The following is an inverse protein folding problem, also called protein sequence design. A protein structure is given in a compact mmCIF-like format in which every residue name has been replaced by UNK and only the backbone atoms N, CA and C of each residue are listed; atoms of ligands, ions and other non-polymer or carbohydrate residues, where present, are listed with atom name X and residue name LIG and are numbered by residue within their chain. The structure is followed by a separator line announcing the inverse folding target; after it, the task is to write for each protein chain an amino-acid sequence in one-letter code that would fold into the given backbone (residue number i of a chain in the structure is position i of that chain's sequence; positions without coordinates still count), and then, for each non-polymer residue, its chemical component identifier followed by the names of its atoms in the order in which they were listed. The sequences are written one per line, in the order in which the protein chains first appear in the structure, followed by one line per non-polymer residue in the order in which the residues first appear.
data_IF_268638787747
#
_entry.id   IF_268638787747
#
_cell.length_a   1.000
_cell.length_b   1.000
_cell.length_c   1.000
_cell.angle_alpha   90.00
_cell.angle_beta   90.00
_cell.angle_gamma   90.00
#
_symmetry.space_group_name_H-M   'P 1'
#
loop_
_entity.id
_entity.type
_entity.pdbx_description
1 polymer ?
#
# COMPACT_ATOMS: atom_id res chain seq x y z
N UNK A 1 21.33 -16.41 2.82
CA UNK A 1 20.52 -17.27 3.02
C UNK A 1 19.18 -16.58 2.01
N UNK A 2 18.80 -17.07 1.50
CA UNK A 2 16.95 -16.94 0.72
C UNK A 2 16.28 -17.12 1.72
N UNK A 3 15.80 -15.54 1.57
CA UNK A 3 14.40 -14.72 2.50
C UNK A 3 13.43 -15.72 2.07
N UNK A 4 12.77 -15.90 2.63
CA UNK A 4 10.94 -16.85 2.63
C UNK A 4 9.88 -16.15 3.03
N UNK A 5 8.72 -16.73 2.74
CA UNK A 5 7.86 -15.59 2.79
C UNK A 5 7.39 -16.01 4.45
N UNK A 6 7.77 -16.70 5.25
CA UNK A 6 8.04 -16.79 7.10
C UNK A 6 8.52 -15.88 7.29
N UNK A 7 9.88 -15.65 6.55
CA UNK A 7 10.48 -14.69 7.25
C UNK A 7 9.38 -13.20 7.08
N UNK A 8 9.05 -12.98 5.98
CA UNK A 8 8.16 -11.78 5.78
C UNK A 8 7.40 -11.77 6.79
N UNK A 9 6.55 -12.89 6.78
CA UNK A 9 5.28 -13.08 7.85
C UNK A 9 5.75 -12.30 9.20
N UNK A 10 6.75 -12.78 9.19
CA UNK A 10 7.30 -13.14 10.90
C UNK A 10 7.62 -11.52 11.19
N UNK A 11 8.02 -10.64 10.17
CA UNK A 11 8.38 -9.47 10.04
C UNK A 11 7.26 -8.68 10.62
N UNK A 12 5.76 -8.85 9.70
CA UNK A 12 4.86 -7.97 9.64
C UNK A 12 3.98 -8.34 10.91
N UNK A 13 3.64 -9.69 11.42
CA UNK A 13 3.45 -9.88 12.97
C UNK A 13 4.12 -9.17 13.73
N UNK A 14 5.07 -8.96 13.73
CA UNK A 14 5.86 -8.14 14.55
C UNK A 14 5.46 -6.19 14.79
N UNK A 15 5.51 -5.62 13.64
CA UNK A 15 4.84 -4.48 13.19
C UNK A 15 4.40 -4.60 12.22
N UNK A 16 2.73 -5.20 13.05
CA UNK A 16 1.94 -3.90 11.90
C UNK A 16 1.94 -3.12 11.00
N UNK A 17 1.89 -2.77 9.96
CA UNK A 17 1.83 -1.51 9.51
C UNK A 17 1.01 0.10 10.11
N UNK A 18 1.88 0.85 10.05
CA UNK A 18 1.74 1.93 10.51
C UNK A 18 0.77 1.64 12.21
N UNK A 19 0.91 1.15 12.72
CA UNK A 19 0.67 0.62 14.16
C UNK A 19 1.09 1.74 15.11
N UNK A 20 2.01 2.36 14.66
CA UNK A 20 2.69 3.43 15.54
C UNK A 20 1.94 4.76 15.32
N UNK A 21 1.15 5.25 14.13
CA UNK A 21 0.30 6.62 13.54
C UNK A 21 -0.19 6.87 14.40
N UNK A 22 -0.98 6.31 15.42
CA UNK A 22 -1.50 6.41 17.24
C UNK A 22 -0.88 6.01 18.30
N UNK A 23 -1.02 7.23 19.14
CA UNK A 23 -0.67 6.83 20.52
C UNK A 23 -2.09 6.70 21.32
N UNK A 24 -3.07 6.30 20.91
CA UNK A 24 -4.55 6.17 21.25
C UNK A 24 -4.48 4.52 21.58
N UNK A 25 -5.16 4.43 22.34
CA UNK A 25 -5.64 2.76 22.81
C UNK A 25 -5.74 1.99 21.56
N UNK A 26 -5.05 1.12 21.29
CA UNK A 26 -5.01 0.39 19.94
C UNK A 26 -6.42 -0.37 19.90
N UNK A 27 -7.66 -0.29 18.66
CA UNK A 27 -8.49 -0.87 18.08
C UNK A 27 -9.63 0.05 18.43
N UNK A 28 -9.58 1.12 19.54
CA UNK A 28 -10.74 2.29 19.18
C UNK A 28 -11.20 2.62 18.06
N UNK A 29 -12.00 3.80 18.14
CA UNK A 29 -12.05 4.77 17.31
C UNK A 29 -11.52 6.02 16.68
N UNK A 30 -11.23 6.57 17.65
CA UNK A 30 -9.81 7.31 17.95
C UNK A 30 -8.66 6.87 17.06
N UNK A 31 -7.98 5.99 18.10
CA UNK A 31 -6.62 5.13 17.71
C UNK A 31 -7.11 5.26 15.84
N UNK A 32 -7.99 4.48 15.56
CA UNK A 32 -8.24 4.28 13.66
C UNK A 32 -8.08 5.47 12.94
N UNK A 33 -9.07 6.66 13.64
CA UNK A 33 -9.11 7.96 13.30
C UNK A 33 -7.41 8.91 12.79
N UNK A 34 -6.81 8.42 14.26
CA UNK A 34 -5.18 9.52 14.15
C UNK A 34 -4.64 8.38 13.15
N UNK A 35 -4.55 6.80 12.78
CA UNK A 35 -3.92 6.48 12.09
C UNK A 35 -4.25 7.00 10.39
N UNK A 36 -5.49 7.12 10.38
CA UNK A 36 -6.06 7.32 8.79
C UNK A 36 -5.52 8.68 8.46
N UNK A 37 -5.49 9.96 9.42
CA UNK A 37 -5.37 11.41 9.18
C UNK A 37 -4.18 11.13 9.13
N UNK A 38 -3.26 10.94 10.25
CA UNK A 38 -1.38 10.84 9.70
C UNK A 38 -1.06 9.90 8.31
N UNK A 39 -2.00 9.12 7.97
CA UNK A 39 -0.92 8.30 6.79
C UNK A 39 -1.69 9.24 5.35
N UNK A 40 -2.60 9.69 5.80
CA UNK A 40 -3.60 10.63 4.10
C UNK A 40 -2.62 12.16 4.27
N UNK A 41 -1.98 11.95 5.95
CA UNK A 41 -1.52 14.25 6.12
C UNK A 41 0.07 13.49 5.16
N UNK A 42 0.29 12.03 5.39
CA UNK A 42 1.99 11.97 4.60
C UNK A 42 1.89 11.26 3.36
N UNK A 43 0.49 11.04 3.08
CA UNK A 43 0.84 10.47 1.62
C UNK A 43 -0.85 10.77 1.01
N UNK A 44 -1.00 11.95 0.64
CA UNK A 44 -2.18 12.69 0.54
C UNK A 44 -2.75 12.25 -0.99
N UNK A 45 -1.90 11.52 -1.85
CA UNK A 45 -2.62 11.03 -2.71
C UNK A 45 -3.16 9.97 -3.25
N UNK A 46 -2.86 9.15 -1.65
CA UNK A 46 -3.57 7.57 -1.77
C UNK A 46 -5.20 7.52 -1.94
N UNK A 47 -5.98 8.77 -1.29
CA UNK A 47 -7.52 8.98 -1.75
C UNK A 47 -7.83 8.87 -2.95
N UNK A 48 -6.89 9.93 -3.85
CA UNK A 48 -7.39 10.16 -5.13
C UNK A 48 -6.91 8.67 -5.97
N UNK A 49 -5.88 8.09 -5.44
CA UNK A 49 -5.48 7.02 -6.40
C UNK A 49 -6.36 5.65 -6.06
N UNK A 50 -6.89 5.54 -5.13
CA UNK A 50 -7.42 4.62 -4.53
C UNK A 50 -9.00 4.62 -5.29
N UNK A 51 -9.24 6.10 -5.14
CA UNK A 51 -10.24 6.18 -6.13
C UNK A 51 -11.79 5.87 -5.30
N UNK A 52 -11.88 5.84 -4.11
CA UNK A 52 -13.01 5.94 -3.33
C UNK A 52 -14.33 6.26 -3.25
N UNK A 53 -14.17 7.30 -3.94
CA UNK A 53 -15.70 7.73 -4.34
C UNK A 53 -16.41 7.09 -5.70
N UNK A 54 -15.61 6.25 -6.48
CA UNK A 54 -15.78 5.86 -7.65
C UNK A 54 -16.44 3.76 -6.88
N UNK A 55 -16.38 3.49 -5.97
CA UNK A 55 -16.78 2.37 -5.99
C UNK A 55 -17.90 1.89 -5.50
N UNK A 56 -18.63 2.97 -5.19
CA UNK A 56 -20.28 2.48 -5.22
C UNK A 56 -20.68 1.22 -5.75
N UNK A 57 -21.36 0.39 -4.72
CA UNK A 57 -21.98 -0.99 -5.53
C UNK A 57 -21.05 -1.82 -6.56
N UNK A 58 -19.34 -1.50 -6.42
CA UNK A 58 -18.80 -2.42 -6.91
C UNK A 58 -18.21 -4.00 -5.98
N UNK A 59 -17.47 -4.61 -6.20
CA UNK A 59 -16.71 -5.42 -5.31
C UNK A 59 -15.25 -5.16 -5.69
N UNK A 60 -14.35 -5.45 -4.25
CA UNK A 60 -13.59 -4.80 -4.09
C UNK A 60 -12.76 -5.49 -3.20
N UNK A 61 -11.13 -6.20 -4.14
CA UNK A 61 -10.35 -6.78 -3.32
C UNK A 61 -8.94 -6.22 -3.18
N UNK A 62 -8.51 -6.29 -2.17
CA UNK A 62 -7.54 -5.46 -1.41
C UNK A 62 -6.84 -6.66 -1.22
N UNK A 63 -5.30 -6.83 -1.74
CA UNK A 63 -4.39 -7.30 -1.49
C UNK A 63 -3.24 -7.18 -0.30
N UNK A 64 -3.05 -7.63 0.61
CA UNK A 64 -2.20 -6.73 1.16
C UNK A 64 -3.09 -5.73 2.09
N UNK A 65 -3.95 -5.82 3.00
CA UNK A 65 -5.14 -4.72 3.81
C UNK A 65 -4.15 -4.06 4.63
N UNK A 66 -3.26 -4.77 5.48
CA UNK A 66 -2.95 -3.93 6.90
C UNK A 66 -4.16 -4.38 7.51
N UNK A 67 -3.98 -3.04 8.30
CA UNK A 67 -4.77 -2.89 8.80
C UNK A 67 -6.45 -2.17 8.54
N UNK A 68 -6.27 -2.40 7.64
CA UNK A 68 -7.82 -1.69 6.44
C UNK A 68 -7.86 -0.54 6.54
N UNK A 69 -7.01 0.53 6.43
CA UNK A 69 -7.05 1.46 6.24
C UNK A 69 -7.65 2.07 5.20
N UNK A 70 -7.57 1.65 3.65
CA UNK A 70 -8.05 1.72 2.43
C UNK A 70 -9.45 0.96 2.52
N UNK A 71 -9.43 0.00 3.02
CA UNK A 71 -10.31 -0.94 2.85
C UNK A 71 -11.79 -0.43 3.80
N UNK A 72 -11.59 0.46 5.11
CA UNK A 72 -12.67 0.72 5.73
C UNK A 72 -13.37 2.01 4.43
N UNK A 73 -12.72 3.38 3.86
CA UNK A 73 -13.02 3.68 3.59
C UNK A 73 -13.61 3.21 1.97
N UNK A 74 -13.36 2.06 1.15
CA UNK A 74 -14.03 1.84 -0.21
C UNK A 74 -15.41 1.01 0.99
N UNK A 75 -15.40 0.54 2.06
CA UNK A 75 -16.69 -0.17 2.95
C UNK A 75 -17.38 1.09 2.73
N UNK A 76 -17.06 2.76 3.23
CA UNK A 76 -18.18 3.18 3.65
C UNK A 76 -18.40 4.23 2.27
N UNK A 77 -17.84 3.82 1.14
CA UNK A 77 -18.26 4.53 -0.39
C UNK A 77 -19.18 3.07 -0.48
N UNK A 78 -19.68 2.10 -0.47
CA UNK A 78 -20.74 1.67 -0.43
C UNK A 78 -20.25 0.60 -1.62
N UNK A 79 -18.75 0.12 -1.19
CA UNK A 79 -18.11 -1.30 -1.83
C UNK A 79 -18.75 -2.36 -1.09
N UNK A 80 -18.90 -3.70 -1.88
CA UNK A 80 -18.64 -5.23 -1.16
C UNK A 80 -17.16 -5.18 -1.09
N UNK A 81 -16.71 -5.16 0.11
CA UNK A 81 -14.99 -5.19 0.41
C UNK A 81 -14.50 -6.40 1.00
N UNK A 82 -13.28 -7.13 -0.07
CA UNK A 82 -12.79 -8.70 0.76
C UNK A 82 -11.54 -7.93 0.69
N UNK A 83 -10.57 -8.04 1.87
CA UNK A 83 -9.33 -7.82 2.34
C UNK A 83 -8.61 -9.37 2.35
N UNK A 84 -7.20 -8.99 2.01
CA UNK A 84 -6.48 -10.35 2.47
C UNK A 84 -4.86 -9.40 3.18
N UNK A 85 -4.46 -10.90 3.99
CA UNK A 85 -3.23 -10.09 4.72
C UNK A 85 -2.36 -11.46 4.85
N UNK A 86 -0.79 -11.30 5.09
CA UNK A 86 -0.25 -12.58 5.53
C UNK A 86 -0.13 -12.32 7.08
N UNK A 87 -0.49 -11.55 7.28
CA UNK A 87 0.02 -11.26 9.15
C UNK A 87 -1.21 -11.26 9.81
N UNK A 88 -1.45 -11.71 10.57
CA UNK A 88 -2.69 -12.37 11.66
C UNK A 88 -2.80 -11.23 12.35
N UNK A 89 -1.78 -10.32 13.05
CA UNK A 89 -1.73 -9.03 13.92
C UNK A 89 -2.46 -7.79 13.29
N UNK A 90 -2.29 -7.64 12.06
CA UNK A 90 -2.99 -7.02 11.17
C UNK A 90 -4.44 -7.24 10.41
N UNK A 91 -4.52 -8.26 10.11
CA UNK A 91 -5.68 -8.95 9.88
C UNK A 91 -6.70 -8.69 10.81
N UNK A 92 -6.23 -9.23 12.02
CA UNK A 92 -7.42 -8.67 13.54
C UNK A 92 -7.70 -7.19 13.87
N UNK A 93 -6.76 -6.33 13.42
CA UNK A 93 -6.86 -4.89 13.94
C UNK A 93 -7.50 -3.97 12.37
N UNK A 94 -7.59 -5.21 11.18
CA UNK A 94 -8.79 -4.51 10.24
C UNK A 94 -10.19 -5.13 10.65
N UNK A 95 -10.32 -6.38 11.15
CA UNK A 95 -11.74 -6.86 11.18
C UNK A 95 -12.16 -5.95 12.54
N UNK A 96 -11.15 -5.47 13.79
CA UNK A 96 -11.76 -4.35 14.55
C UNK A 96 -12.14 -3.40 14.36
N UNK A 97 -11.37 -2.27 12.92
CA UNK A 97 -11.81 -1.80 12.68
C UNK A 97 -13.11 -1.59 12.17
N UNK A 98 -13.27 -2.48 11.27
CA UNK A 98 -14.48 -2.57 10.90
C UNK A 98 -15.37 -2.47 11.50
N UNK A 99 -15.68 -3.74 12.87
CA UNK A 99 -16.33 -3.42 13.89
C UNK A 99 -16.91 -2.03 14.46
N UNK A 100 -15.99 -1.03 15.04
CA UNK A 100 -15.60 -0.43 15.64
C UNK A 100 -16.48 1.16 14.46
N UNK A 101 -16.76 1.18 13.40
CA UNK A 101 -17.31 1.99 12.20
C UNK A 101 -18.63 0.97 11.72
N UNK A 102 -19.19 0.10 12.54
CA UNK A 102 -20.16 -0.54 11.88
C UNK A 102 -20.25 -0.83 10.19
N UNK A 103 -19.24 -1.30 9.79
CA UNK A 103 -18.88 -1.71 8.56
C UNK A 103 -18.67 -3.47 8.41
N UNK A 104 -19.38 -3.58 6.61
CA UNK A 104 -19.06 -4.96 6.52
C UNK A 104 -17.69 -5.13 5.58
N UNK A 105 -17.03 -6.72 5.95
CA UNK A 105 -16.05 -6.86 5.17
C UNK A 105 -15.80 -8.42 5.07
N UNK A 106 -15.05 -8.78 3.92
CA UNK A 106 -14.72 -10.23 4.14
C UNK A 106 -13.10 -10.07 4.57
N UNK A 107 -12.49 -11.20 5.43
CA UNK A 107 -11.24 -11.46 5.21
C UNK A 107 -10.83 -12.85 5.17
N UNK A 108 -9.62 -12.61 4.73
CA UNK A 108 -8.86 -13.84 4.59
C UNK A 108 -7.16 -13.70 4.67
N UNK A 109 -6.70 -14.53 5.96
CA UNK A 109 -5.66 -14.94 6.11
C UNK A 109 -5.26 -15.88 5.08
N UNK A 110 -3.63 -15.35 4.67
CA UNK A 110 -3.07 -16.33 3.17
C UNK A 110 -1.72 -15.39 3.03
N UNK A 111 -0.36 -16.39 2.08
CA UNK A 111 -0.07 -15.89 1.28
C UNK A 111 -0.40 -15.49 0.22
N UNK A 112 -0.46 -14.53 -0.76
CA UNK A 112 -0.88 -13.36 -1.78
C UNK A 112 -0.33 -14.57 -2.88
N UNK A 113 0.85 -15.16 -3.11
CA UNK A 113 1.65 -15.89 -3.45
C UNK A 113 0.71 -17.39 -4.13
N UNK A 114 -0.67 -17.54 -3.21
CA UNK A 114 -1.35 -19.00 -3.21
C UNK A 114 -2.63 -18.12 -3.25
N UNK A 115 -2.82 -17.11 -3.35
CA UNK A 115 -3.74 -16.31 -3.21
C UNK A 115 -5.68 -17.36 -3.34
N UNK A 116 -5.55 -17.77 -4.71
CA UNK A 116 -7.07 -18.81 -4.75
C UNK A 116 -6.97 -20.23 -4.08
N UNK A 117 -5.95 -20.35 -3.12
CA UNK A 117 -5.87 -21.18 -2.10
C UNK A 117 -6.54 -21.20 -0.90
N UNK A 118 -7.16 -19.78 -0.45
CA UNK A 118 -7.76 -19.43 0.65
C UNK A 118 -8.82 -17.90 0.24
N UNK A 119 -9.01 -17.82 -1.06
CA UNK A 119 -9.84 -16.84 -1.69
C UNK A 119 -10.87 -17.44 -2.51
N UNK A 120 -12.02 -17.31 -2.33
CA UNK A 120 -12.98 -17.71 -3.33
C UNK A 120 -12.53 -17.36 -4.65
N UNK A 121 -12.49 -17.83 -5.55
CA UNK A 121 -12.36 -17.03 -7.12
C UNK A 121 -13.76 -16.89 -7.11
N UNK A 122 -13.31 -15.84 -7.39
CA UNK A 122 -14.76 -14.93 -7.97
C UNK A 122 -14.39 -13.19 -8.53
N UNK A 123 -15.20 -12.66 -9.68
CA UNK A 123 -14.51 -11.46 -10.12
C UNK A 123 -14.73 -10.13 -9.45
N UNK A 124 -13.62 -9.41 -9.43
CA UNK A 124 -13.73 -7.83 -9.02
C UNK A 124 -13.72 -6.81 -9.98
N UNK A 125 -14.56 -5.99 -9.52
CA UNK A 125 -14.28 -4.86 -10.30
C UNK A 125 -13.43 -3.82 -10.06
N UNK A 126 -12.47 -4.06 -8.74
CA UNK A 126 -11.01 -3.42 -8.54
C UNK A 126 -10.23 -4.02 -7.72
N UNK A 127 -8.95 -4.35 -7.84
CA UNK A 127 -8.30 -5.10 -6.85
C UNK A 127 -7.49 -3.99 -7.02
N UNK A 128 -7.03 -3.85 -5.53
CA UNK A 128 -5.91 -2.61 -4.77
C UNK A 128 -4.86 -3.24 -4.27
N UNK A 129 -3.40 -2.94 -4.07
CA UNK A 129 -2.92 -3.35 -3.63
C UNK A 129 -1.30 -2.09 -3.28
N UNK A 130 -1.47 -1.91 -2.50
CA UNK A 130 -0.78 -0.73 -1.92
C UNK A 130 0.59 -0.91 -0.99
N UNK A 131 1.31 -0.97 -1.64
CA UNK A 131 2.85 -1.38 -0.93
C UNK A 131 2.98 -2.78 -0.05
N UNK A 132 2.57 -3.85 -0.94
CA UNK A 132 2.65 -5.21 -0.33
C UNK A 132 3.51 -6.23 -1.64
N UNK A 133 3.41 -5.72 -3.04
CA UNK A 133 3.62 -6.72 -3.80
C UNK A 133 5.46 -7.09 -3.47
N UNK A 134 5.85 -5.67 -3.77
CA UNK A 134 7.30 -5.40 -3.45
C UNK A 134 8.08 -5.95 -2.60
N UNK A 135 7.55 -6.35 -1.27
CA UNK A 135 7.93 -7.22 -0.19
C UNK A 135 7.62 -9.30 -0.66
N UNK A 136 6.97 -9.51 -1.53
CA UNK A 136 7.07 -10.78 -1.88
C UNK A 136 8.98 -11.25 -2.50
N UNK A 137 9.07 -12.57 -2.13
CA UNK A 137 9.63 -12.79 -3.07
C UNK A 137 9.89 -13.60 -4.47
N UNK A 138 8.33 -13.76 -4.59
CA UNK A 138 7.80 -14.18 -5.86
C UNK A 138 6.87 -13.23 -6.40
N UNK A 139 7.10 -11.65 -7.03
CA UNK A 139 5.81 -10.77 -6.87
C UNK A 139 4.93 -11.44 -8.46
N UNK A 140 6.23 -12.42 -8.97
CA UNK A 140 4.90 -12.38 -10.68
C UNK A 140 3.82 -13.63 -9.90
N UNK A 141 4.30 -14.54 -9.19
CA UNK A 141 3.38 -15.61 -8.74
C UNK A 141 2.16 -14.52 -8.23
N UNK A 142 1.63 -13.39 -7.36
CA UNK A 142 0.81 -12.79 -7.00
C UNK A 142 -0.01 -12.21 -8.28
N UNK A 143 0.72 -11.62 -9.03
CA UNK A 143 0.37 -10.62 -10.40
C UNK A 143 -0.48 -12.30 -11.11
N UNK A 144 0.18 -13.27 -11.08
CA UNK A 144 -0.72 -14.63 -12.16
C UNK A 144 -2.03 -14.68 -10.90
N UNK A 145 -1.79 -14.82 -9.89
CA UNK A 145 -3.12 -15.21 -8.80
C UNK A 145 -4.24 -13.88 -8.92
N UNK A 146 -3.69 -12.98 -9.07
CA UNK A 146 -4.67 -11.83 -9.26
C UNK A 146 -5.22 -11.62 -10.59
N UNK A 147 -4.84 -12.16 -11.42
CA UNK A 147 -5.30 -12.07 -12.89
C UNK A 147 -7.09 -13.05 -12.92
N UNK A 148 -6.41 -14.17 -11.97
CA UNK A 148 -7.95 -15.30 -11.95
C UNK A 148 -9.29 -14.48 -11.34
N UNK A 149 -8.99 -13.63 -10.73
CA UNK A 149 -9.81 -13.04 -9.94
C UNK A 149 -10.57 -11.25 -10.76
N UNK A 150 -10.10 -11.58 -12.00
CA UNK A 150 -10.20 -10.12 -12.84
C UNK A 150 -11.11 -10.73 -14.09
N UNK A 151 -11.85 -9.73 -14.79
CA UNK A 151 -12.45 -9.77 -15.92
C UNK A 151 -11.64 -8.51 -16.88
N UNK A 152 -12.18 -8.35 -18.23
CA UNK A 152 -11.32 -7.14 -19.10
C UNK A 152 -12.38 -5.80 -18.54
N UNK A 153 -13.45 -5.92 -17.97
CA UNK A 153 -13.32 -4.73 -17.14
C UNK A 153 -12.99 -4.52 -15.69
N UNK A 154 -12.76 -5.30 -15.08
CA UNK A 154 -11.62 -5.13 -13.95
C UNK A 154 -10.12 -4.18 -14.00
N UNK A 155 -10.32 -3.68 -13.00
CA UNK A 155 -9.05 -2.12 -12.81
C UNK A 155 -8.60 -2.99 -11.32
N UNK A 156 -7.24 -3.30 -12.00
CA UNK A 156 -5.89 -3.29 -11.02
C UNK A 156 -5.20 -2.26 -10.71
N UNK A 157 -5.18 -1.92 -9.63
CA UNK A 157 -4.25 -0.67 -8.97
C UNK A 157 -3.45 -1.42 -8.24
N UNK A 158 -2.19 -1.02 -8.56
CA UNK A 158 -1.03 -1.36 -7.52
C UNK A 158 -0.11 0.13 -7.29
N UNK A 159 0.46 -0.19 -5.97
CA UNK A 159 1.64 0.76 -5.58
C UNK A 159 2.75 0.15 -4.91
N UNK A 160 3.93 0.08 -6.00
CA UNK A 160 5.55 -0.13 -5.80
C UNK A 160 6.05 0.39 -5.97
N UNK A 161 7.66 0.80 -5.25
CA UNK A 161 8.59 1.30 -5.44
C UNK A 161 9.56 1.57 -6.06
N UNK A 162 9.81 2.64 -6.41
CA UNK A 162 10.69 3.44 -7.80
C UNK A 162 12.18 2.99 -7.42
N UNK A 163 12.76 2.21 -8.31
CA UNK A 163 14.38 2.69 -8.08
C UNK A 163 14.77 4.09 -8.31
N UNK A 164 14.58 4.23 -9.60
CA UNK A 164 14.76 5.58 -9.87
C UNK A 164 13.99 6.95 -9.28
N UNK A 165 14.23 7.07 -7.73
CA UNK A 165 13.49 7.94 -6.89
C UNK A 165 14.37 8.85 -5.75
N UNK A 166 14.35 9.93 -5.83
CA UNK A 166 14.84 10.63 -4.22
C UNK A 166 15.19 9.74 -3.20
N UNK A 167 13.88 9.46 -2.66
CA UNK A 167 14.49 8.20 -1.41
C UNK A 167 15.58 7.11 -1.85
N UNK A 168 15.54 6.21 -2.89
CA UNK A 168 16.53 5.51 -3.39
C UNK A 168 17.67 6.00 -3.49
N UNK A 169 17.75 7.36 -3.77
CA UNK A 169 19.20 8.04 -4.05
C UNK A 169 19.56 8.43 -2.68
N UNK A 170 18.88 8.66 -1.91
CA UNK A 170 18.69 8.81 -0.52
C UNK A 170 19.86 7.77 0.26
N UNK A 171 18.92 7.06 0.01
CA UNK A 171 19.01 5.19 0.83
C UNK A 171 20.83 5.19 0.70
N UNK A 172 21.10 5.00 -1.08
CA UNK A 172 22.33 4.78 -1.41
C UNK A 172 23.29 5.54 -1.37
N UNK A 173 22.94 6.90 -1.10
CA UNK A 173 23.60 7.93 -0.11
C UNK A 173 24.13 7.76 1.21
N UNK A 174 23.33 6.67 2.08
CA UNK A 174 23.30 6.55 3.39
C UNK A 174 22.69 7.68 4.08
N UNK A 175 21.64 8.57 3.77
CA UNK A 175 21.10 9.50 4.27
C UNK A 175 19.61 9.14 4.49
N UNK A 176 19.24 8.28 3.99
CA UNK A 176 17.45 8.44 4.63
C UNK A 176 17.26 6.54 4.71
N UNK A 177 16.64 6.54 5.81
CA UNK A 177 16.14 5.06 6.01
C UNK A 177 14.56 5.10 6.68
N UNK A 178 13.79 4.83 5.61
CA UNK A 178 12.30 4.72 5.81
C UNK A 178 12.35 3.50 6.95
N UNK A 179 11.54 4.29 8.01
CA UNK A 179 11.04 3.40 9.00
C UNK A 179 10.52 1.98 8.49
N UNK A 180 9.41 2.33 8.08
CA UNK A 180 8.83 0.92 7.14
C UNK A 180 9.78 0.02 6.32
N UNK A 181 10.66 0.01 6.26
CA UNK A 181 11.68 -0.79 5.48
C UNK A 181 12.91 -1.13 6.51
N UNK A 182 13.16 -0.40 7.28
CA UNK A 182 14.04 -0.91 8.39
C UNK A 182 13.78 -2.18 9.34
N UNK A 183 14.82 -3.25 8.59
CA UNK A 183 14.89 -4.67 8.79
C UNK A 183 14.04 -5.22 7.85
N UNK A 184 12.90 -4.62 7.01
CA UNK A 184 12.12 -5.53 5.87
C UNK A 184 12.99 -6.55 5.13
N UNK A 185 13.23 -7.71 5.38
CA UNK A 185 13.53 -9.11 4.56
C UNK A 185 13.31 -8.68 3.16
N UNK A 186 12.53 -8.23 2.40
CA UNK A 186 12.72 -7.88 1.55
C UNK A 186 11.69 -6.29 0.91
N UNK A 187 12.41 -5.48 0.26
CA UNK A 187 11.99 -4.41 -0.50
C UNK A 187 12.44 -4.12 -1.70
N UNK A 188 11.61 -4.67 -2.81
CA UNK A 188 12.55 -4.42 -4.22
C UNK A 188 11.94 -3.27 -4.52
N UNK A 189 12.95 -2.72 -5.25
CA UNK A 189 12.64 -1.87 -6.33
C UNK A 189 12.23 -1.80 -7.62
N UNK A 190 11.54 -0.61 -8.13
CA UNK A 190 11.64 -0.90 -9.68
C UNK A 190 11.66 0.21 -10.31
N UNK A 191 12.15 -0.23 -12.30
CA UNK A 191 11.87 0.76 -12.92
C UNK A 191 10.50 0.60 -13.53
N UNK A 192 9.98 1.42 -14.49
CA UNK A 192 9.01 1.56 -15.12
C UNK A 192 8.75 0.29 -15.89
N UNK A 193 9.98 0.38 -16.86
CA UNK A 193 9.98 -1.12 -17.77
C UNK A 193 9.92 -2.27 -16.85
N UNK A 194 10.67 -2.56 -15.89
CA UNK A 194 10.53 -3.91 -14.79
C UNK A 194 9.03 -4.10 -14.68
N UNK A 195 8.19 -3.03 -14.22
CA UNK A 195 6.72 -2.98 -13.82
C UNK A 195 5.91 -3.53 -14.81
N UNK A 196 6.59 -2.92 -16.36
CA UNK A 196 5.77 -3.78 -17.78
C UNK A 196 5.58 -5.04 -17.94
N UNK A 197 7.28 -5.35 -17.72
CA UNK A 197 7.35 -6.86 -17.59
C UNK A 197 6.34 -7.51 -16.68
N UNK A 198 6.82 -7.26 -15.30
CA UNK A 198 6.15 -8.06 -14.25
C UNK A 198 4.44 -8.29 -14.36
N UNK A 199 3.85 -7.13 -15.32
CA UNK A 199 2.47 -7.18 -15.33
C UNK A 199 2.17 -6.87 -17.34
N UNK A 200 2.79 -8.33 -17.89
CA UNK A 200 3.11 -8.43 -19.41
C UNK A 200 1.26 -9.16 -19.20
N UNK A 201 0.57 -9.06 -20.51
CA UNK A 201 -0.49 -9.24 -20.93
C UNK A 201 -1.81 -7.96 -19.93
N UNK A 202 -1.10 -6.79 -19.65
CA UNK A 202 -1.96 -5.65 -19.33
C UNK A 202 -1.32 -4.67 -20.08
N UNK A 203 -2.68 -4.17 -19.99
CA UNK A 203 -2.79 -2.34 -20.39
C UNK A 203 -1.95 -1.97 -19.33
N UNK A 204 -1.38 -0.98 -19.08
CA UNK A 204 -0.54 -0.25 -17.69
C UNK A 204 -0.05 1.14 -18.07
N UNK A 205 -0.55 1.73 -17.49
CA UNK A 205 -0.65 3.34 -16.80
C UNK A 205 0.42 3.17 -15.87
N UNK A 206 1.35 4.08 -15.12
CA UNK A 206 2.19 4.52 -14.58
C UNK A 206 2.47 5.97 -14.28
N UNK A 207 1.92 6.51 -12.70
CA UNK A 207 2.86 7.50 -12.74
C UNK A 207 3.41 7.28 -11.66
N UNK A 208 4.55 8.41 -11.55
CA UNK A 208 5.41 8.09 -10.49
C UNK A 208 5.21 9.49 -9.53
N UNK A 209 5.02 8.75 -8.12
CA UNK A 209 4.72 10.18 -7.17
C UNK A 209 5.11 9.73 -5.90
N UNK A 210 5.25 10.86 -4.88
CA UNK A 210 5.39 11.30 -3.84
C UNK A 210 7.09 11.50 -3.42
N UNK A 211 7.43 12.28 -2.83
CA UNK A 211 8.14 12.26 -1.90
C UNK A 211 8.36 12.66 -0.53
N UNK A 212 8.36 11.98 0.43
CA UNK A 212 8.34 12.47 1.87
C UNK A 212 9.26 13.80 2.29
N UNK A 213 8.43 14.81 2.37
CA UNK A 213 9.51 16.17 2.80
C UNK A 213 9.68 16.12 4.43
N UNK A 214 9.32 15.37 4.99
CA UNK A 214 9.80 15.82 6.09
C UNK A 214 10.32 15.09 7.14
N UNK A 215 11.30 15.72 8.20
CA UNK A 215 12.50 14.99 9.07
C UNK A 215 11.65 13.71 10.11
N UNK A 216 12.75 12.83 9.76
CA UNK A 216 11.66 11.21 10.26
C UNK A 216 11.50 11.75 12.16
N UNK A 217 12.50 12.03 12.84
CA UNK A 217 12.07 12.10 14.48
C UNK A 217 11.32 13.11 14.83
N UNK A 218 10.88 14.21 14.31
CA UNK A 218 9.47 14.58 14.41
C UNK A 218 8.75 14.48 13.72
N UNK A 219 8.34 13.32 12.71
CA UNK A 219 7.16 12.44 11.75
C UNK A 219 6.86 11.94 13.21
N UNK A 220 8.11 10.76 13.49
CA UNK A 220 7.60 9.86 14.81
C UNK A 220 6.54 10.51 15.56
N UNK A 221 6.88 11.58 16.44
CA UNK A 221 6.37 12.18 17.36
C UNK A 221 4.69 12.80 16.97
N UNK A 222 4.49 13.08 15.65
CA UNK A 222 3.13 13.63 14.77
C UNK A 222 3.46 15.18 14.57
N UNK A 223 4.60 15.69 14.59
CA UNK A 223 5.14 16.61 14.10
C UNK A 223 5.44 16.49 12.43
N UNK A 224 4.99 17.47 11.58
CA UNK A 224 5.19 17.32 10.90
C UNK A 224 6.39 18.59 9.88
N UNK A 225 7.48 18.46 10.85
CA UNK A 225 8.61 19.35 10.44
C UNK A 225 9.27 19.32 8.77
N UNK A 226 9.40 20.01 7.85
CA UNK A 226 10.06 19.83 6.75
C UNK A 226 11.64 19.50 7.33
N UNK A 227 12.17 19.19 5.68
CA UNK A 227 13.73 19.13 5.89
C UNK A 227 14.06 20.66 4.95
N UNK A 228 15.24 20.98 5.82
CA UNK A 228 15.39 22.45 5.44
C UNK A 228 15.81 22.34 3.91
N UNK A 229 15.90 21.39 3.08
CA UNK A 229 16.47 21.85 1.62
C UNK A 229 14.85 21.60 1.09
N UNK A 230 14.02 21.24 1.37
CA UNK A 230 12.36 21.11 0.99
C UNK A 230 11.75 22.25 1.29
N UNK A 231 11.88 23.06 2.83
CA UNK A 231 11.53 24.17 3.17
C UNK A 231 12.01 25.39 2.40
N UNK A 232 13.05 25.27 1.61
CA UNK A 232 14.08 26.76 0.75
C UNK A 232 13.47 25.99 -0.77
N UNK A 233 12.87 25.29 -0.77
CA UNK A 233 12.11 24.77 -2.13
C UNK A 233 10.99 25.33 -2.76
N UNK A 234 11.10 26.19 -3.54
CA UNK A 234 9.96 26.51 -4.44
C UNK A 234 8.59 25.04 -4.78
N UNK A 235 7.22 25.50 -4.55
CA UNK A 235 6.78 24.59 -4.27
C UNK A 235 6.41 24.02 -6.01
N UNK A 236 6.35 24.77 -7.02
CA UNK A 236 6.46 24.26 -8.63
C UNK A 236 7.86 23.50 -8.35
N UNK A 237 8.68 23.32 -7.95
CA UNK A 237 9.95 22.84 -8.29
C UNK A 237 9.78 21.54 -7.41
N UNK A 238 9.43 21.51 -6.14
CA UNK A 238 8.75 20.00 -5.61
C UNK A 238 7.40 19.29 -5.93
N UNK A 239 6.90 19.91 -7.06
CA UNK A 239 5.80 19.20 -7.46
C UNK A 239 6.35 18.83 -8.97
N UNK A 240 7.40 19.17 -9.52
CA UNK A 240 8.03 18.32 -10.20
C UNK A 240 9.18 17.27 -10.33
N UNK A 241 9.51 17.44 -9.45
CA UNK A 241 10.36 16.32 -8.41
C UNK A 241 9.65 15.04 -7.83
N UNK A 242 8.69 15.90 -7.25
CA UNK A 242 7.72 14.10 -6.70
C UNK A 242 6.87 13.60 -8.16
N UNK A 243 6.76 13.70 -9.10
CA UNK A 243 6.59 13.70 -10.71
C UNK A 243 7.50 12.56 -11.34
N UNK A 244 9.09 13.21 -10.79
CA UNK A 244 10.05 12.79 -11.66
C UNK A 244 10.98 11.53 -10.77
N UNK A 245 11.03 12.20 -9.46
CA UNK A 245 11.94 11.33 -8.24
C UNK A 245 10.54 10.66 -7.60
N UNK A 246 9.72 10.57 -7.35
CA UNK A 246 8.55 10.39 -6.55
C UNK A 246 9.11 8.70 -6.29
N UNK A 247 8.59 7.97 -4.82
CA UNK A 247 8.80 6.74 -4.23
C UNK A 247 8.08 6.13 -4.87
N UNK A 248 6.88 6.24 -5.13
CA UNK A 248 5.84 5.49 -5.25
C UNK A 248 5.27 5.60 -7.37
N UNK A 249 5.29 4.63 -7.86
CA UNK A 249 4.78 3.79 -8.86
C UNK A 249 3.57 3.79 -8.92
N UNK A 250 2.55 4.95 -9.09
CA UNK A 250 1.50 4.33 -9.03
C UNK A 250 0.59 3.51 -10.48
N UNK A 251 0.25 2.30 -10.09
CA UNK A 251 0.01 1.68 -11.29
C UNK A 251 -1.59 1.34 -11.67
N UNK A 252 -2.16 1.83 -12.51
CA UNK A 252 -3.43 1.33 -13.26
C UNK A 252 -3.18 0.39 -13.76
N UNK A 253 -3.82 -0.93 -14.31
CA UNK A 253 -3.73 -1.55 -15.24
C UNK A 253 -4.96 -2.16 -15.54
N UNK A 254 -5.31 -3.03 -16.65
CA UNK A 254 -6.53 -3.95 -17.48
C UNK A 254 -6.02 -4.61 -18.20
N UNK A 255 -6.60 -6.12 -17.69
CA UNK A 255 -6.49 -7.84 -18.86
C UNK A 255 -6.55 -6.41 -20.20
N UNK A 256 -5.70 -7.14 -21.00
CA UNK A 256 -5.91 -7.27 -22.35
C UNK A 256 -6.58 -7.86 -23.38
#
# INVERSE_FOLDING_TARGET
MTVTIDDVRTYWDDRPCNVRHSEKQVGTQEYFDEVERKRYTAEPHIPSFAGFSNTNGKRVLEVGCGMATEGINFARSGATYTGTDLSTESLDLAKKRFKVYNEKGNFYLGNSEELSSFVPVETYDLIYSFGVIHHSPHPEKIISEIKKYMNKDSTLKIMLYASESWKNYMIEAGHDQPEAQYGCPIANTYTKDEVRKLLDGFDVTIEQYHIFPYQIEPYKRGEFVKQPWFEAMPDEIFEVLKKNLGWHLLITAKLL
#
